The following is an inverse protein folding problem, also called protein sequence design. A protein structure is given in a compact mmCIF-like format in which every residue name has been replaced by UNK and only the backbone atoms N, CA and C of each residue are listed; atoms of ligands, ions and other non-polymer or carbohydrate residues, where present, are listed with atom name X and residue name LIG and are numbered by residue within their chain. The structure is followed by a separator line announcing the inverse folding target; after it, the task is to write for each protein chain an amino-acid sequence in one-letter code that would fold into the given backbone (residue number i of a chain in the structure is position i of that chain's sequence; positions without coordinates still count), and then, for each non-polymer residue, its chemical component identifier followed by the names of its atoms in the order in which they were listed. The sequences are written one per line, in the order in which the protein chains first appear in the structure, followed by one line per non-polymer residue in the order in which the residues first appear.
data_IF_833055027417
#
_entry.id   IF_833055027417
#
_cell.length_a   1.000
_cell.length_b   1.000
_cell.length_c   1.000
_cell.angle_alpha   90.00
_cell.angle_beta   90.00
_cell.angle_gamma   90.00
#
_symmetry.space_group_name_H-M   'P 1'
#
loop_
_entity.id
_entity.type
_entity.pdbx_description
1 polymer ?
#
# COMPACT_ATOMS: atom_id res chain seq x y z
N UNK A 1 19.30 0.10 -11.20
CA UNK A 1 18.69 -1.36 -11.74
C UNK A 1 18.35 0.05 -12.84
N UNK A 2 18.54 -0.98 -13.99
CA UNK A 2 18.17 -0.22 -15.56
C UNK A 2 16.84 -1.34 -16.17
N UNK A 3 15.74 -0.43 -16.17
CA UNK A 3 14.89 -0.79 -16.55
C UNK A 3 14.47 -0.99 -18.10
N UNK A 4 14.91 -2.45 -19.15
CA UNK A 4 14.41 -1.96 -20.19
C UNK A 4 13.21 -1.46 -20.38
N UNK A 5 12.84 -0.86 -21.54
CA UNK A 5 11.50 0.11 -21.80
C UNK A 5 10.66 -0.61 -23.02
N UNK A 6 9.83 -0.80 -23.65
CA UNK A 6 8.81 -0.97 -24.77
C UNK A 6 8.09 -0.29 -25.54
N UNK A 7 8.36 -0.58 -26.64
CA UNK A 7 7.52 0.90 -27.25
C UNK A 7 6.14 0.44 -27.42
N UNK A 8 5.13 -0.32 -27.26
CA UNK A 8 3.92 -0.51 -26.38
C UNK A 8 3.20 -1.29 -25.24
N UNK A 9 2.31 -0.40 -25.11
CA UNK A 9 1.54 -1.62 -23.69
C UNK A 9 1.06 -2.79 -24.71
N UNK A 10 1.35 -4.31 -23.77
CA UNK A 10 0.79 -5.57 -24.14
C UNK A 10 0.35 -6.18 -23.48
N UNK A 11 -0.89 -6.41 -23.21
CA UNK A 11 -1.74 -7.40 -22.27
C UNK A 11 -1.95 -8.16 -22.88
N UNK A 12 -2.66 -9.93 -21.72
CA UNK A 12 -2.98 -11.22 -21.80
C UNK A 12 -4.75 -10.65 -22.29
N UNK A 13 -5.33 -11.12 -22.77
CA UNK A 13 -6.91 -10.87 -23.49
C UNK A 13 -7.72 -10.72 -22.18
N UNK A 14 -7.34 -10.99 -21.16
CA UNK A 14 -8.66 -10.95 -19.80
C UNK A 14 -7.87 -9.82 -19.15
N UNK A 15 -6.91 -8.87 -19.43
CA UNK A 15 -6.99 -7.77 -19.08
C UNK A 15 -7.21 -6.65 -19.93
N UNK A 16 -8.61 -6.18 -20.16
CA UNK A 16 -9.15 -5.26 -21.26
C UNK A 16 -8.49 -3.73 -20.35
N UNK A 17 -8.13 -3.65 -19.47
CA UNK A 17 -8.40 -1.88 -19.26
C UNK A 17 -7.09 -1.20 -19.13
N UNK A 18 -6.19 -1.70 -19.50
CA UNK A 18 -4.69 -1.86 -19.20
C UNK A 18 -4.12 -0.60 -20.83
N UNK A 19 -3.89 0.89 -20.29
CA UNK A 19 -3.72 1.64 -21.10
C UNK A 19 -2.04 1.42 -20.85
N UNK A 20 -1.58 2.36 -22.00
CA UNK A 20 0.00 3.15 -22.42
C UNK A 20 -0.08 3.98 -21.00
N UNK A 21 -1.02 4.53 -20.44
CA UNK A 21 -0.82 5.57 -19.23
C UNK A 21 -0.75 4.91 -18.06
N UNK A 22 -1.10 3.61 -17.71
CA UNK A 22 -0.71 2.92 -16.91
C UNK A 22 0.64 2.19 -16.58
N UNK A 23 1.13 2.26 -17.66
CA UNK A 23 2.35 1.39 -17.51
C UNK A 23 3.17 2.36 -18.23
N UNK A 24 3.13 3.34 -17.85
CA UNK A 24 4.25 4.58 -18.40
C UNK A 24 4.95 5.03 -16.67
N UNK A 25 6.15 4.95 -16.67
CA UNK A 25 6.36 5.65 -15.82
C UNK A 25 7.46 7.26 -16.00
N UNK A 26 7.89 7.90 -15.31
CA UNK A 26 8.86 8.55 -16.35
C UNK A 26 9.08 8.89 -17.41
N UNK A 27 8.25 8.73 -18.25
CA UNK A 27 8.18 8.75 -20.06
C UNK A 27 8.66 7.36 -20.01
N UNK A 28 8.57 6.35 -19.65
CA UNK A 28 9.11 4.89 -19.98
C UNK A 28 8.23 3.67 -20.15
N UNK A 29 8.20 3.57 -20.97
CA UNK A 29 6.62 2.27 -20.58
C UNK A 29 7.38 0.41 -20.47
N UNK A 30 6.83 0.56 -19.05
CA UNK A 30 6.98 -0.89 -17.96
C UNK A 30 6.36 -1.62 -18.98
N UNK A 31 5.64 -1.89 -19.28
CA UNK A 31 4.53 -2.93 -19.26
C UNK A 31 3.88 -3.23 -18.62
N UNK A 32 4.07 -3.20 -17.19
CA UNK A 32 3.56 -3.26 -15.99
C UNK A 32 2.50 -2.13 -15.86
N UNK A 33 1.04 -2.20 -15.02
CA UNK A 33 0.98 -1.28 -13.82
C UNK A 33 1.30 -0.90 -12.70
N UNK A 34 1.42 -0.04 -12.62
CA UNK A 34 1.44 0.64 -10.89
C UNK A 34 1.10 -0.44 -9.76
N UNK A 35 1.72 -1.47 -9.23
CA UNK A 35 1.52 -2.26 -8.44
C UNK A 35 0.55 -2.07 -7.05
N UNK A 36 -0.89 -2.16 -6.82
CA UNK A 36 -1.77 -1.51 -5.89
C UNK A 36 -1.60 -2.91 -4.49
N UNK A 37 -1.14 -2.27 -3.65
CA UNK A 37 -1.59 -3.15 -2.13
C UNK A 37 -2.67 -3.43 -1.57
N UNK A 38 -3.31 -4.24 -1.36
CA UNK A 38 -4.62 -3.70 -0.54
C UNK A 38 -4.55 -4.59 0.70
N UNK A 39 -5.53 -4.21 1.59
CA UNK A 39 -6.01 -5.10 2.83
C UNK A 39 -7.22 -6.02 2.76
N UNK A 40 -6.93 -7.43 2.53
CA UNK A 40 -7.91 -8.36 2.07
C UNK A 40 -8.43 -9.11 3.38
N UNK A 41 -9.60 -8.74 4.02
CA UNK A 41 -10.47 -9.24 5.26
C UNK A 41 -11.03 -10.58 5.20
N UNK A 42 -12.15 -11.40 6.26
CA UNK A 42 -12.98 -11.94 6.26
C UNK A 42 -13.53 -11.62 6.15
N UNK A 43 -14.81 -11.95 6.04
CA UNK A 43 -16.47 -11.19 5.29
C UNK A 43 -17.13 -11.41 6.75
N UNK A 44 -17.22 -12.78 7.37
CA UNK A 44 -17.47 -12.67 8.62
C UNK A 44 -16.93 -11.32 9.85
N UNK A 45 -15.42 -11.50 9.79
CA UNK A 45 -14.85 -10.65 10.91
C UNK A 45 -15.31 -9.30 10.69
N UNK A 46 -14.97 -8.72 9.48
CA UNK A 46 -15.58 -7.02 9.29
C UNK A 46 -17.13 -7.25 9.32
N UNK A 47 -18.00 -7.94 9.37
CA UNK A 47 -19.20 -7.77 9.53
C UNK A 47 -19.46 -7.62 11.26
N UNK A 48 -19.02 -8.98 12.04
CA UNK A 48 -18.42 -8.13 13.23
C UNK A 48 -17.78 -7.07 13.82
N UNK A 49 -17.10 -6.70 13.33
CA UNK A 49 -16.09 -5.41 13.38
C UNK A 49 -15.98 -4.12 12.40
N UNK A 50 -17.07 -2.90 12.61
CA UNK A 50 -17.38 -2.17 11.55
C UNK A 50 -15.95 -1.19 11.52
N UNK A 51 -15.57 -0.51 13.29
CA UNK A 51 -14.40 -0.10 13.38
C UNK A 51 -13.39 -0.31 12.54
N UNK A 52 -12.95 -2.10 12.79
CA UNK A 52 -11.76 -2.16 11.76
C UNK A 52 -12.01 -2.44 10.57
N UNK A 53 -13.35 -2.34 10.09
CA UNK A 53 -13.50 -2.50 8.48
C UNK A 53 -13.52 -0.90 8.05
N UNK A 54 -13.67 -0.49 8.05
CA UNK A 54 -13.12 1.49 8.20
C UNK A 54 -11.81 1.83 8.28
N UNK A 55 -11.39 1.52 9.08
CA UNK A 55 -9.87 1.38 9.65
C UNK A 55 -9.08 0.98 8.47
N UNK A 56 -9.69 -0.39 7.56
CA UNK A 56 -8.66 -1.08 6.74
C UNK A 56 -9.53 -0.20 5.34
N UNK A 57 -10.15 0.07 5.19
CA UNK A 57 -10.68 1.67 3.54
C UNK A 57 -10.01 2.31 4.11
N UNK A 58 -9.80 3.30 5.13
CA UNK A 58 -9.05 4.14 5.24
C UNK A 58 -7.33 4.07 5.23
N UNK A 59 -6.80 3.52 5.43
CA UNK A 59 -5.56 3.01 5.86
C UNK A 59 -4.85 2.97 4.05
N UNK A 60 -4.18 4.19 3.94
CA UNK A 60 -2.95 4.22 2.98
C UNK A 60 -1.65 4.51 3.44
N UNK A 61 -0.40 3.55 2.74
CA UNK A 61 1.13 4.14 3.01
C UNK A 61 1.27 4.42 1.68
N UNK A 62 2.45 5.38 2.03
CA UNK A 62 3.19 5.52 0.52
C UNK A 62 3.93 4.76 0.23
N UNK A 63 4.40 4.48 -1.34
CA UNK A 63 5.41 3.48 -1.57
C UNK A 63 6.64 3.87 -1.26
N UNK A 64 7.15 5.16 -0.98
CA UNK A 64 8.31 5.49 -1.06
C UNK A 64 8.45 5.04 0.42
N UNK A 65 7.40 5.22 1.65
CA UNK A 65 7.78 4.99 3.01
C UNK A 65 7.71 2.92 3.34
N UNK A 66 6.88 2.81 2.27
CA UNK A 66 7.36 1.25 2.08
C UNK A 66 8.66 0.43 1.71
N UNK A 67 9.10 1.48 0.60
CA UNK A 67 10.44 1.32 0.48
C UNK A 67 11.56 1.66 1.52
N UNK A 68 11.15 2.61 2.39
CA UNK A 68 12.30 2.99 3.11
C UNK A 68 12.24 2.09 4.21
N UNK A 69 11.11 1.06 4.53
CA UNK A 69 11.04 0.03 5.89
C UNK A 69 11.66 -0.83 5.38
N UNK A 70 11.58 -1.21 4.01
CA UNK A 70 11.99 -2.33 2.89
C UNK A 70 13.15 -2.50 3.05
N UNK A 71 14.31 -1.59 3.04
CA UNK A 71 15.46 -1.38 2.99
C UNK A 71 15.89 -1.51 4.66
N UNK A 72 15.47 -1.11 5.59
CA UNK A 72 15.74 -1.24 7.18
C UNK A 72 15.71 -2.14 7.61
N UNK A 73 15.07 -3.15 6.60
CA UNK A 73 14.70 -4.41 6.85
C UNK A 73 15.75 -5.63 5.92
N UNK A 74 16.08 -5.39 5.33
CA UNK A 74 17.22 -5.40 4.37
C UNK A 74 18.51 -5.22 4.70
N UNK A 75 18.41 -3.96 5.31
CA UNK A 75 20.00 -3.56 6.19
C UNK A 75 20.17 -4.85 7.73
N UNK A 76 19.22 -5.42 7.68
CA UNK A 76 19.04 -6.00 8.88
C UNK A 76 18.17 -5.87 9.96
N UNK A 77 17.41 -5.15 10.25
CA UNK A 77 16.73 -4.39 11.02
C UNK A 77 15.08 -5.19 10.96
N UNK A 78 14.91 -7.04 10.62
CA UNK A 78 14.24 -7.93 10.34
C UNK A 78 13.94 -8.81 11.42
N UNK A 79 14.09 -8.32 12.76
CA UNK A 79 12.85 -9.11 13.68
C UNK A 79 11.46 -8.57 13.85
N UNK A 80 11.06 -9.41 14.61
CA UNK A 80 9.75 -8.96 15.01
C UNK A 80 9.45 -7.55 15.84
N UNK A 81 10.37 -7.56 16.50
CA UNK A 81 10.69 -6.16 17.35
C UNK A 81 10.88 -5.21 16.53
N UNK A 82 11.57 -5.39 15.85
CA UNK A 82 12.19 -4.29 15.10
C UNK A 82 11.22 -3.72 13.83
N UNK A 83 10.37 -4.87 13.11
CA UNK A 83 9.39 -4.53 12.40
C UNK A 83 7.86 -3.34 13.30
N UNK A 84 7.83 -3.62 14.99
CA UNK A 84 7.11 -3.28 15.23
C UNK A 84 8.00 -2.06 15.71
N UNK A 85 9.11 -1.60 15.79
CA UNK A 85 9.07 -0.46 15.87
C UNK A 85 9.56 0.35 14.88
N UNK A 86 10.10 -0.21 13.68
CA UNK A 86 9.38 0.86 12.25
C UNK A 86 8.08 1.59 12.21
N UNK A 87 7.27 0.48 12.49
CA UNK A 87 5.75 0.30 12.46
C UNK A 87 5.63 2.18 13.05
N UNK A 88 5.76 1.64 14.41
CA UNK A 88 5.47 3.03 15.48
C UNK A 88 6.34 4.30 15.24
N UNK A 89 7.36 3.93 14.69
CA UNK A 89 8.41 5.50 14.13
C UNK A 89 7.74 5.88 12.95
N UNK A 90 7.46 5.35 12.31
CA UNK A 90 6.30 5.63 11.48
C UNK A 90 4.57 5.79 11.35
N UNK A 91 4.22 5.70 12.40
CA UNK A 91 3.17 6.39 13.26
C UNK A 91 3.35 7.71 13.79
N UNK A 92 4.21 7.61 14.44
CA UNK A 92 4.51 8.71 15.20
C UNK A 92 5.07 9.97 14.13
N UNK A 93 6.03 9.77 12.99
CA UNK A 93 5.93 11.15 11.75
C UNK A 93 4.74 10.81 10.87
N UNK A 94 3.67 10.52 11.56
CA UNK A 94 2.51 10.53 10.68
C UNK A 94 1.09 10.40 11.64
N UNK A 95 1.70 10.79 12.74
CA UNK A 95 0.44 11.00 14.04
C UNK A 95 -0.54 11.33 13.88
N UNK A 96 -0.93 12.88 13.08
CA UNK A 96 -2.20 13.54 12.79
C UNK A 96 -2.97 12.77 11.77
N UNK A 97 -2.00 12.10 11.00
CA UNK A 97 -2.74 10.99 9.53
C UNK A 97 -3.19 9.80 10.16
N UNK A 98 -2.80 9.38 10.98
CA UNK A 98 -3.18 8.15 11.76
C UNK A 98 -4.11 8.30 12.77
N UNK A 99 -3.94 9.39 13.82
CA UNK A 99 -4.64 9.92 14.33
C UNK A 99 -6.49 10.32 13.61
N UNK A 100 -6.14 10.68 12.47
CA UNK A 100 -7.68 10.89 11.43
C UNK A 100 -8.00 9.51 11.34
N UNK A 101 -7.52 8.66 10.83
CA UNK A 101 -8.05 7.50 10.43
C UNK A 101 -8.68 6.65 11.05
N UNK A 102 -8.33 6.80 13.19
CA UNK A 102 -8.98 5.91 13.82
C UNK A 102 -9.95 7.29 14.54
N UNK A 103 -10.07 8.16 14.43
CA UNK A 103 -10.92 9.00 14.78
C UNK A 103 -12.51 8.73 13.97
N UNK A 104 -12.12 8.88 12.99
CA UNK A 104 -13.01 8.20 11.80
C UNK A 104 -13.42 7.22 11.70
N UNK A 105 -12.77 5.82 11.87
CA UNK A 105 -13.06 4.73 12.17
C UNK A 105 -13.81 3.99 13.12
N UNK A 106 -13.65 5.10 14.14
CA UNK A 106 -14.31 5.18 15.54
C UNK A 106 -16.06 5.63 15.48
N UNK A 107 -16.24 6.12 14.43
CA UNK A 107 -17.55 6.90 14.13
C UNK A 107 -18.42 6.02 13.96
N UNK A 108 -17.64 4.69 12.71
CA UNK A 108 -19.13 4.19 12.45
C UNK A 108 -19.13 3.02 13.63
N UNK A 109 -18.58 3.24 14.64
CA UNK A 109 -19.08 1.88 15.68
C UNK A 109 -20.36 2.78 16.68
N UNK A 110 -20.76 3.60 16.63
CA UNK A 110 -21.69 4.91 16.86
C UNK A 110 -23.07 4.37 16.49
#
# INVERSE_FOLDING_TARGET
MIWLEVPFTSSPEYITDLTEEDTTFNGKNLVFSRPTQKVISNLKFIADNPVAKRWFDLVQIPLEDMNKASLRIKEGQNTTEDMRRLAQEWVKDNQEQFDRWIEEAKGEGK
#
